data_IF_675674327060
#
_entry.id   IF_675674327060
#
_cell.length_a   1.000
_cell.length_b   1.000
_cell.length_c   1.000
_cell.angle_alpha   90.00
_cell.angle_beta   90.00
_cell.angle_gamma   90.00
#
_symmetry.space_group_name_H-M   'P 1'
#
loop_
_entity.id
_entity.type
_entity.pdbx_description
1 polymer ?
#
# COMPACT_ATOMS: atom_id res chain seq x y z
N UNK A 1 29.49 -28.31 44.69
CA UNK A 1 29.65 -27.56 44.20
C UNK A 1 28.96 -27.27 42.90
N UNK A 2 28.34 -26.19 42.82
CA UNK A 2 27.83 -25.74 41.27
C UNK A 2 27.16 -26.73 40.12
N UNK A 3 26.06 -26.18 40.26
CA UNK A 3 24.96 -25.45 39.94
C UNK A 3 23.62 -25.68 39.62
N UNK A 4 22.20 -25.65 40.61
CA UNK A 4 21.51 -24.57 40.09
C UNK A 4 21.37 -24.00 38.51
N UNK A 5 20.24 -24.44 38.04
CA UNK A 5 20.21 -23.22 36.20
C UNK A 5 20.01 -25.05 35.41
N UNK A 6 18.68 -25.16 35.18
CA UNK A 6 17.72 -25.71 34.37
C UNK A 6 16.66 -26.35 34.49
N UNK A 7 16.02 -25.92 35.07
CA UNK A 7 14.36 -25.86 35.29
C UNK A 7 13.67 -24.29 34.79
N UNK A 8 14.18 -23.68 33.69
CA UNK A 8 13.39 -22.79 33.45
C UNK A 8 13.81 -22.52 32.25
N UNK A 9 13.56 -23.52 31.44
CA UNK A 9 13.33 -23.68 30.22
C UNK A 9 11.54 -24.17 29.56
N UNK A 10 10.60 -24.42 30.33
CA UNK A 10 9.49 -24.81 29.93
C UNK A 10 8.35 -23.84 31.08
N UNK A 11 8.41 -22.05 29.72
CA UNK A 11 7.17 -21.34 30.11
C UNK A 11 7.40 -20.60 29.07
N UNK A 12 6.33 -20.37 27.79
CA UNK A 12 6.03 -19.03 27.69
C UNK A 12 6.45 -18.51 26.35
N UNK A 13 6.92 -19.68 25.41
CA UNK A 13 7.08 -19.35 23.86
C UNK A 13 6.05 -19.15 23.33
N UNK A 14 5.18 -20.08 23.09
CA UNK A 14 3.97 -19.96 22.73
C UNK A 14 2.69 -19.23 22.60
N UNK A 15 2.78 -18.56 24.09
CA UNK A 15 1.95 -17.36 23.88
C UNK A 15 2.29 -16.01 23.33
N UNK A 16 3.55 -15.74 22.96
CA UNK A 16 3.90 -14.37 22.34
C UNK A 16 3.64 -14.41 20.77
N UNK A 17 3.89 -15.96 20.06
CA UNK A 17 3.30 -15.69 18.76
C UNK A 17 1.55 -16.02 18.86
N UNK A 18 1.18 -16.96 19.40
CA UNK A 18 -0.32 -16.40 19.87
C UNK A 18 -0.63 -14.95 19.50
N UNK A 19 -0.40 -14.50 20.09
CA UNK A 19 -0.86 -12.90 20.67
C UNK A 19 -0.35 -11.91 19.19
N UNK A 20 0.51 -12.71 18.59
CA UNK A 20 0.70 -11.88 17.65
C UNK A 20 -0.21 -12.37 15.99
N UNK A 21 -0.50 -13.76 16.08
CA UNK A 21 -1.18 -14.23 15.32
C UNK A 21 -3.07 -13.43 15.47
N UNK A 22 -3.10 -13.24 16.51
CA UNK A 22 -4.92 -12.81 16.88
C UNK A 22 -4.89 -11.14 16.55
N UNK A 23 -3.70 -10.63 16.61
CA UNK A 23 -3.27 -9.34 16.14
C UNK A 23 -2.96 -9.29 14.44
N UNK A 24 -2.84 -10.11 13.86
CA UNK A 24 -3.11 -10.26 12.21
C UNK A 24 -4.17 -10.15 11.79
N UNK A 25 -5.30 -11.22 12.58
CA UNK A 25 -6.42 -11.67 12.35
C UNK A 25 -7.52 -10.56 12.24
N UNK A 26 -7.03 -9.01 12.74
CA UNK A 26 -8.32 -8.03 12.45
C UNK A 26 -8.53 -7.94 10.99
N UNK A 27 -10.10 -8.21 10.82
CA UNK A 27 -10.52 -8.45 9.19
C UNK A 27 -10.01 -6.98 9.05
N UNK A 28 -9.97 -7.09 7.28
CA UNK A 28 -9.94 -5.91 6.59
C UNK A 28 -10.99 -5.13 6.41
N UNK A 29 -10.99 -4.03 7.43
CA UNK A 29 -11.98 -3.28 7.49
C UNK A 29 -12.84 -3.28 6.03
N UNK A 30 -13.89 -3.49 5.57
CA UNK A 30 -13.91 -2.45 4.15
C UNK A 30 -13.63 -0.85 4.27
N UNK A 31 -12.96 -0.66 3.13
CA UNK A 31 -12.48 0.59 3.26
C UNK A 31 -13.11 2.02 3.63
N UNK A 32 -12.81 2.12 4.86
CA UNK A 32 -13.88 3.30 5.66
C UNK A 32 -13.92 4.03 5.03
N UNK A 33 -15.28 4.31 5.48
CA UNK A 33 -16.26 5.73 4.71
C UNK A 33 -15.28 6.70 4.40
N UNK A 34 -14.56 7.42 3.62
CA UNK A 34 -13.37 8.44 3.66
C UNK A 34 -14.65 9.56 3.30
N UNK A 35 -14.16 10.47 4.55
CA UNK A 35 -15.31 11.70 3.88
C UNK A 35 -14.25 12.48 2.86
N UNK A 36 -15.06 12.94 1.47
CA UNK A 36 -14.29 13.68 0.49
C UNK A 36 -13.31 14.69 0.86
N UNK A 37 -13.48 15.34 1.84
CA UNK A 37 -12.52 16.72 2.30
C UNK A 37 -11.18 15.86 2.76
N UNK A 38 -11.34 14.72 3.79
CA UNK A 38 -9.77 13.54 4.24
C UNK A 38 -9.70 13.29 2.69
N UNK A 39 -9.86 12.59 1.93
CA UNK A 39 -9.80 11.95 0.57
C UNK A 39 -8.83 13.20 -0.16
N UNK A 40 -9.46 14.19 -0.41
CA UNK A 40 -8.28 15.34 -1.15
C UNK A 40 -7.40 15.67 -0.45
N UNK A 41 -7.38 15.91 0.69
CA UNK A 41 -6.21 15.81 1.90
C UNK A 41 -5.32 15.09 1.45
N UNK A 42 -5.70 13.84 1.82
CA UNK A 42 -4.35 12.81 1.33
C UNK A 42 -3.98 12.28 -0.43
N UNK A 43 -4.75 12.95 -1.38
CA UNK A 43 -4.31 13.40 -2.74
C UNK A 43 -3.66 14.08 -2.41
N UNK A 44 -3.33 15.53 -2.16
CA UNK A 44 -2.74 16.43 -2.29
C UNK A 44 -1.24 16.15 -1.44
N UNK A 45 -1.31 15.68 -0.41
CA UNK A 45 -0.50 14.98 0.41
C UNK A 45 0.45 14.29 -0.43
N UNK A 46 0.04 12.68 -1.22
CA UNK A 46 0.44 11.97 -1.84
C UNK A 46 0.81 12.78 -3.05
N UNK A 47 0.18 13.71 -3.85
CA UNK A 47 0.84 14.59 -5.14
C UNK A 47 1.80 15.11 -4.67
N UNK A 48 2.32 15.83 -3.21
CA UNK A 48 2.72 16.82 -3.41
C UNK A 48 4.44 16.19 -2.83
N UNK A 49 4.30 14.97 -2.27
CA UNK A 49 5.83 14.22 -1.75
C UNK A 49 5.54 13.44 -2.84
N UNK A 50 5.28 13.19 -3.82
CA UNK A 50 5.67 12.10 -5.17
C UNK A 50 6.52 13.62 -5.98
N UNK A 51 6.14 14.34 -6.51
CA UNK A 51 6.58 15.55 -6.99
C UNK A 51 7.63 16.19 -6.19
N UNK A 52 8.06 16.02 -4.83
CA UNK A 52 8.85 16.73 -4.52
C UNK A 52 9.76 15.69 -4.52
N UNK A 53 9.40 14.39 -4.49
CA UNK A 53 10.81 13.12 -4.58
C UNK A 53 11.20 13.14 -6.53
N UNK A 54 10.16 13.45 -7.05
CA UNK A 54 10.70 13.39 -8.23
C UNK A 54 9.98 14.61 -9.19
N UNK A 55 11.15 15.62 -9.29
CA UNK A 55 10.07 16.68 -9.67
C UNK A 55 10.14 17.02 -11.44
N UNK A 56 10.94 16.76 -11.77
CA UNK A 56 11.30 16.88 -13.16
C UNK A 56 10.42 15.62 -13.89
N UNK A 57 9.50 15.06 -13.74
CA UNK A 57 8.02 13.85 -14.19
C UNK A 57 7.28 14.82 -13.59
N UNK A 58 6.98 15.90 -12.93
CA UNK A 58 5.84 16.29 -12.72
C UNK A 58 4.82 16.34 -13.44
N UNK A 59 4.18 16.60 -14.72
CA UNK A 59 3.61 16.09 -15.67
C UNK A 59 2.97 14.84 -15.71
N UNK A 60 4.10 14.21 -16.24
CA UNK A 60 3.53 12.74 -16.05
C UNK A 60 3.16 12.04 -14.97
N UNK A 61 4.10 12.40 -13.50
CA UNK A 61 2.96 12.13 -11.87
C UNK A 61 1.54 12.39 -12.33
N UNK A 62 0.79 14.10 -12.35
CA UNK A 62 0.06 14.55 -12.77
C UNK A 62 -1.25 13.98 -13.50
N UNK A 63 -0.89 13.42 -14.93
CA UNK A 63 -1.21 12.35 -16.14
C UNK A 63 -1.29 11.23 -15.72
N UNK A 64 -0.37 10.39 -15.11
CA UNK A 64 -0.80 9.16 -14.31
C UNK A 64 -1.75 9.22 -13.67
N UNK A 65 -1.84 9.86 -12.82
CA UNK A 65 -2.29 9.19 -11.59
C UNK A 65 -4.08 9.99 -11.79
N UNK A 66 -4.29 10.60 -12.75
CA UNK A 66 -5.40 11.25 -13.16
C UNK A 66 -6.46 10.08 -13.94
N UNK A 67 -5.65 8.76 -14.56
CA UNK A 67 -6.09 8.06 -15.19
C UNK A 67 -7.27 7.26 -14.44
N UNK A 68 -8.47 6.94 -15.25
CA UNK A 68 -9.20 5.81 -14.74
C UNK A 68 -8.71 4.57 -14.47
N UNK A 69 -9.52 3.75 -13.74
CA UNK A 69 -9.16 2.34 -13.22
C UNK A 69 -10.43 1.61 -13.90
N UNK A 70 -9.84 0.57 -14.82
CA UNK A 70 -10.73 -0.09 -15.41
C UNK A 70 -11.78 -1.00 -14.57
N UNK A 71 -12.22 -0.35 -13.89
CA UNK A 71 -13.33 -1.31 -12.63
C UNK A 71 -14.75 -1.41 -12.75
N UNK A 72 -15.19 -2.30 -12.91
CA UNK A 72 -16.94 -2.29 -13.03
C UNK A 72 -17.85 -1.86 -12.48
N UNK A 73 -17.33 -1.01 -11.16
CA UNK A 73 -17.75 0.00 -10.40
C UNK A 73 -16.95 1.10 -10.16
N UNK A 74 -17.11 2.29 -10.96
CA UNK A 74 -17.12 3.58 -11.21
C UNK A 74 -15.99 3.68 -11.69
N UNK A 75 -15.66 4.85 -12.56
CA UNK A 75 -13.95 5.29 -13.10
C UNK A 75 -13.58 6.27 -12.02
N UNK A 76 -13.29 5.41 -10.93
CA UNK A 76 -12.39 6.15 -10.11
C UNK A 76 -11.03 6.23 -10.56
N UNK A 77 -9.98 6.97 -9.89
CA UNK A 77 -9.22 8.03 -10.28
C UNK A 77 -8.14 6.77 -9.90
N UNK A 78 -7.24 6.42 -10.09
CA UNK A 78 -5.69 5.86 -9.66
C UNK A 78 -5.34 7.21 -8.12
N UNK A 79 -5.77 8.10 -8.76
CA UNK A 79 -5.18 9.04 -7.23
C UNK A 79 -6.04 9.28 -6.52
N UNK A 80 -6.86 8.58 -6.37
CA UNK A 80 -8.63 8.00 -5.20
C UNK A 80 -7.74 7.01 -4.72
N UNK A 81 -7.40 6.64 -5.42
CA UNK A 81 -6.69 4.55 -4.75
C UNK A 81 -5.45 4.88 -3.27
N UNK A 82 -4.72 5.91 -4.01
CA UNK A 82 -3.82 6.11 -3.22
C UNK A 82 -4.24 7.34 -2.13
N UNK A 83 -5.23 7.89 -2.25
CA UNK A 83 -5.61 8.65 -1.08
C UNK A 83 -6.50 7.73 0.23
N UNK A 84 -7.00 6.63 -0.85
CA UNK A 84 -7.94 5.56 0.54
C UNK A 84 -6.53 4.97 1.10
N UNK A 85 -5.63 4.49 0.34
CA UNK A 85 -4.28 3.73 1.00
C UNK A 85 -3.98 4.69 2.10
N UNK A 86 -3.28 6.15 1.46
CA UNK A 86 -3.15 6.99 2.49
C UNK A 86 -3.47 7.04 3.88
N UNK A 87 -5.49 6.98 3.57
CA UNK A 87 -5.33 6.99 4.70
C UNK A 87 -5.65 5.97 6.08
N UNK A 88 -5.91 4.57 4.96
CA UNK A 88 -5.66 3.21 5.55
C UNK A 88 -4.16 3.57 6.32
N UNK A 89 -2.92 3.87 5.77
CA UNK A 89 -1.64 4.03 6.39
C UNK A 89 -1.94 4.44 8.01
N UNK A 90 -2.45 6.18 7.64
CA UNK A 90 -2.85 6.75 8.75
C UNK A 90 -3.24 6.15 9.97
N UNK A 91 -4.18 5.40 9.56
CA UNK A 91 -5.19 4.20 10.64
C UNK A 91 -4.45 3.07 11.14
N UNK A 92 -3.19 2.30 10.35
CA UNK A 92 -2.41 1.52 11.10
C UNK A 92 -1.19 1.69 11.11
N UNK A 93 -1.22 3.48 11.64
CA UNK A 93 0.22 3.77 11.97
C UNK A 93 1.24 3.62 11.22
N UNK A 94 0.98 3.68 10.34
CA UNK A 94 2.09 3.40 9.28
C UNK A 94 2.46 4.64 8.06
N UNK A 95 3.61 4.97 7.74
CA UNK A 95 4.28 6.23 7.50
C UNK A 95 4.66 6.10 6.22
N UNK A 96 4.29 6.76 5.12
CA UNK A 96 5.36 6.64 3.42
C UNK A 96 6.37 7.60 4.17
N UNK A 97 7.11 6.70 4.00
CA UNK A 97 8.47 7.55 4.33
C UNK A 97 9.55 7.91 2.77
N UNK A 98 9.39 7.46 2.08
CA UNK A 98 9.71 7.40 0.65
C UNK A 98 8.83 6.94 -0.65
N UNK A 99 8.99 7.74 -1.75
CA UNK A 99 8.45 7.67 -2.83
C UNK A 99 9.18 7.41 -4.43
N UNK A 100 8.84 6.40 -5.00
CA UNK A 100 9.85 6.99 -6.45
C UNK A 100 8.92 6.37 -7.34
N UNK A 101 8.71 7.39 -8.55
CA UNK A 101 8.11 7.63 -9.63
C UNK A 101 9.01 7.42 -10.90
N UNK A 102 8.75 5.99 -11.67
CA UNK A 102 9.40 5.68 -12.86
C UNK A 102 8.61 5.62 -14.15
N UNK A 103 8.62 6.62 -15.25
CA UNK A 103 7.55 6.43 -16.37
C UNK A 103 8.73 6.24 -17.52
N UNK A 104 8.19 5.45 -18.32
CA UNK A 104 8.57 5.09 -20.00
C UNK A 104 7.63 5.11 -20.98
N UNK A 105 6.80 6.22 -21.05
CA UNK A 105 5.81 6.48 -21.98
C UNK A 105 4.56 5.50 -22.26
N UNK A 106 4.65 4.15 -22.16
CA UNK A 106 3.29 3.25 -22.38
C UNK A 106 3.18 2.64 -21.04
N UNK A 107 3.94 3.13 -19.92
CA UNK A 107 3.35 2.71 -18.47
C UNK A 107 4.21 3.75 -17.91
N UNK A 108 4.08 3.17 -16.58
CA UNK A 108 4.95 3.85 -15.23
C UNK A 108 4.80 3.00 -14.16
N UNK A 109 6.02 3.01 -12.77
CA UNK A 109 5.78 2.16 -11.60
C UNK A 109 5.69 3.28 -10.75
N UNK A 110 5.59 2.97 -9.43
CA UNK A 110 5.54 3.39 -8.25
C UNK A 110 6.23 2.21 -7.21
N UNK A 111 7.30 2.79 -6.54
CA UNK A 111 7.91 2.27 -5.38
C UNK A 111 7.36 3.25 -4.12
N UNK A 112 7.21 2.86 -3.08
CA UNK A 112 6.26 3.24 -2.14
C UNK A 112 7.32 2.64 -0.82
N UNK A 113 7.99 2.96 -0.28
CA UNK A 113 8.65 2.50 1.60
C UNK A 113 7.66 3.38 2.72
N UNK A 114 7.54 2.25 3.33
CA UNK A 114 6.49 2.21 4.45
C UNK A 114 7.16 2.15 5.81
N UNK A 115 7.21 2.79 6.74
CA UNK A 115 7.40 2.31 7.70
C UNK A 115 6.28 2.37 9.21
N UNK A 116 6.33 1.32 9.73
CA UNK A 116 5.23 0.69 10.57
C UNK A 116 5.76 1.18 11.81
N UNK A 117 5.32 1.92 12.64
CA UNK A 117 5.61 2.32 13.87
C UNK A 117 5.19 1.16 15.35
N UNK A 118 3.67 0.18 14.88
CA UNK A 118 3.92 -0.75 15.65
C UNK A 118 4.79 -1.54 15.83
N UNK A 119 5.35 -1.78 14.42
CA UNK A 119 6.32 -3.01 15.00
C UNK A 119 7.81 -2.65 14.56
N UNK A 120 8.29 -1.44 13.84
CA UNK A 120 9.17 -1.11 13.79
C UNK A 120 9.61 -1.33 12.32
N UNK A 121 9.32 -1.94 12.03
CA UNK A 121 9.20 -2.47 10.24
C UNK A 121 9.45 -1.60 9.04
N UNK A 122 9.86 -1.77 8.14
CA UNK A 122 9.73 -1.29 7.05
C UNK A 122 9.23 -2.03 5.98
N UNK A 123 8.26 -1.54 4.85
CA UNK A 123 7.59 -2.63 4.00
C UNK A 123 7.64 -1.42 2.69
N UNK A 124 8.08 -2.34 1.40
CA UNK A 124 7.98 -1.73 0.32
C UNK A 124 6.43 -1.85 -0.54
N UNK A 125 5.96 -1.48 -0.94
CA UNK A 125 4.88 -1.62 -2.28
C UNK A 125 5.53 -1.36 -3.67
N UNK A 126 5.35 -2.21 -4.42
CA UNK A 126 5.91 -1.91 -5.98
C UNK A 126 4.33 -2.25 -6.95
N UNK A 127 3.81 -0.82 -7.69
CA UNK A 127 3.19 -1.25 -8.47
C UNK A 127 3.46 -1.23 -9.56
N UNK A 128 2.97 -1.24 -10.54
CA UNK A 128 3.24 -1.38 -12.43
C UNK A 128 2.40 -0.66 -13.04
N UNK A 129 2.07 0.15 -14.00
CA UNK A 129 1.21 0.11 -14.74
C UNK A 129 1.24 0.07 -15.96
N UNK A 130 0.61 -0.17 -17.06
CA UNK A 130 0.24 -0.25 -18.12
C UNK A 130 -0.56 1.01 -18.37
N UNK A 131 -0.29 2.23 -19.23
CA UNK A 131 -1.28 3.42 -19.80
C UNK A 131 -1.84 2.83 -21.10
N UNK A 132 -3.55 3.24 -20.99
CA UNK A 132 -3.91 3.31 -22.11
C UNK A 132 -4.33 4.67 -22.77
N UNK A 133 -3.82 5.19 -23.54
CA UNK A 133 -3.54 6.94 -23.98
C UNK A 133 -5.16 6.69 -25.26
N UNK A 134 -6.20 6.07 -25.19
CA UNK A 134 -6.84 5.79 -25.98
C UNK A 134 -8.26 6.08 -25.33
N UNK A 135 -8.27 5.16 -23.41
CA UNK A 135 -9.36 5.27 -23.10
C UNK A 135 -8.83 6.14 -21.77
N UNK A 136 -7.76 6.69 -21.72
CA UNK A 136 -7.40 7.43 -20.35
C UNK A 136 -7.25 6.26 -19.14
N UNK A 137 -6.82 5.14 -19.50
CA UNK A 137 -7.35 4.39 -18.32
C UNK A 137 -5.88 3.66 -17.51
N UNK A 138 -5.16 3.25 -16.70
CA UNK A 138 -4.24 2.75 -16.08
C UNK A 138 -4.36 0.98 -15.90
N UNK A 139 -3.79 0.26 -16.40
CA UNK A 139 -4.15 -0.96 -15.81
C UNK A 139 -2.69 -1.41 -15.17
N UNK A 140 -3.46 -2.24 -13.95
CA UNK A 140 -2.25 -3.01 -13.14
C UNK A 140 -2.02 -4.16 -13.90
N UNK A 141 0.15 -4.08 -14.25
CA UNK A 141 0.72 -5.23 -14.74
C UNK A 141 1.22 -6.12 -13.36
N UNK A 142 1.77 -5.23 -12.75
CA UNK A 142 2.58 -5.93 -11.40
C UNK A 142 2.18 -5.25 -9.63
N UNK A 143 2.32 -6.35 -9.04
CA UNK A 143 2.02 -5.70 -7.62
C UNK A 143 3.29 -6.78 -6.91
N UNK A 144 4.15 -6.15 -6.67
CA UNK A 144 4.68 -6.53 -5.33
C UNK A 144 4.46 -5.73 -4.25
N UNK A 145 4.50 -6.71 -2.74
CA UNK A 145 4.45 -6.00 -1.52
C UNK A 145 5.14 -6.63 -0.96
N UNK A 146 5.84 -6.24 0.22
CA UNK A 146 6.81 -7.12 0.97
C UNK A 146 6.39 -8.61 1.82
N UNK A 147 7.03 -9.46 1.12
CA UNK A 147 6.54 -10.91 0.99
C UNK A 147 6.04 -11.70 2.56
N UNK A 148 6.31 -10.88 3.39
CA UNK A 148 5.72 -11.04 5.01
C UNK A 148 4.31 -11.42 5.03
N UNK A 149 3.18 -11.19 4.44
CA UNK A 149 1.84 -10.60 4.03
C UNK A 149 1.47 -10.84 3.02
N UNK A 150 1.23 -12.37 2.65
CA UNK A 150 0.32 -12.82 1.23
C UNK A 150 -1.30 -12.24 1.66
N UNK A 151 -1.47 -11.80 2.65
CA UNK A 151 -3.00 -11.21 2.78
C UNK A 151 -3.49 -9.64 2.42
N UNK A 152 -2.23 -9.10 3.00
CA UNK A 152 -1.73 -7.92 2.35
C UNK A 152 -2.01 -7.27 0.93
N UNK A 153 -1.05 -8.44 0.25
CA UNK A 153 -0.99 -8.21 -0.82
C UNK A 153 -2.42 -8.37 -1.87
N UNK A 154 -3.15 -9.35 -1.03
CA UNK A 154 -4.56 -9.40 -1.75
C UNK A 154 -5.36 -8.47 -1.31
N UNK A 155 -5.05 -7.71 -0.23
CA UNK A 155 -6.29 -6.00 0.02
C UNK A 155 -5.44 -4.98 -0.83
N UNK A 156 -4.00 -5.70 -1.22
CA UNK A 156 -3.42 -4.30 -2.50
C UNK A 156 -3.74 -4.80 -3.74
N UNK A 157 -3.98 -5.77 -4.35
CA UNK A 157 -4.26 -5.94 -5.60
C UNK A 157 -5.79 -5.96 -5.64
N UNK A 158 -7.00 -5.90 -4.59
CA UNK A 158 -8.30 -5.08 -4.52
C UNK A 158 -8.36 -3.54 -4.34
N UNK A 159 -7.55 -3.09 -3.57
CA UNK A 159 -7.40 -1.72 -3.84
C UNK A 159 -6.94 -1.22 -5.25
N UNK A 160 -5.74 -1.42 -5.82
CA UNK A 160 -5.22 -0.84 -6.83
C UNK A 160 -5.51 -1.58 -8.23
N UNK A 161 -5.60 -3.20 -8.05
CA UNK A 161 -5.99 -3.68 -9.46
C UNK A 161 -7.42 -3.32 -9.39
N UNK A 162 -7.92 -4.51 -10.53
CA UNK A 162 -9.49 -4.53 -11.14
C UNK A 162 -9.73 -5.45 -10.56
N UNK A 163 -9.60 -5.95 -9.31
CA UNK A 163 -10.75 -6.59 -8.19
C UNK A 163 -10.68 -8.07 -8.44
N UNK A 164 -10.29 -8.37 -9.71
CA UNK A 164 -9.74 -9.71 -9.70
C UNK A 164 -8.54 -10.37 -8.69
N UNK A 165 -8.86 -10.84 -8.21
CA UNK A 165 -7.68 -11.83 -7.34
C UNK A 165 -7.92 -13.37 -8.55
N UNK A 166 -7.35 -13.44 -9.21
CA UNK A 166 -6.56 -14.54 -9.87
C UNK A 166 -6.14 -15.58 -9.07
N UNK A 167 -7.09 -16.71 -9.38
CA UNK A 167 -6.57 -17.88 -8.34
C UNK A 167 -4.56 -18.36 -9.01
#
# INVERSE_FOLDING_TARGET
MISVYLEFMDMNFSGIYSIIMILLLIPVTLPAKIAEKELERHNELFMETLIRETPHLRKEITTCLNTSLPDRHSGSRLLDRFGIFMNDCQTDNMAVTKTRFFYWGTGFALFIVLADSSDGQVYTLYLEYLLDREEKSSLLRELYFSPVFTEKVAAMKLLFGNGEIQP
#
